data_IF_167612469887
#
_entry.id   IF_167612469887
#
_cell.length_a   1.000
_cell.length_b   1.000
_cell.length_c   1.000
_cell.angle_alpha   90.00
_cell.angle_beta   90.00
_cell.angle_gamma   90.00
#
_symmetry.space_group_name_H-M   'P 1'
#
loop_
_entity.id
_entity.type
_entity.pdbx_description
1 polymer ?
#
# COMPACT_ATOMS: atom_id res chain seq x y z
N UNK A 1 -20.12 -36.68 -38.89
CA UNK A 1 -19.53 -35.10 -38.79
C UNK A 1 -19.92 -34.39 -37.57
N UNK A 2 -21.29 -35.02 -36.08
CA UNK A 2 -21.58 -34.08 -34.96
C UNK A 2 -20.41 -34.35 -34.38
N UNK A 3 -20.05 -35.39 -34.00
CA UNK A 3 -18.87 -35.98 -32.89
C UNK A 3 -17.84 -35.22 -32.85
N UNK A 4 -16.90 -34.59 -33.50
CA UNK A 4 -16.07 -34.00 -34.00
C UNK A 4 -16.02 -32.41 -33.51
N UNK A 5 -16.98 -31.62 -33.19
CA UNK A 5 -17.50 -30.55 -32.99
C UNK A 5 -18.09 -30.08 -31.23
N UNK A 6 -18.48 -31.20 -31.01
CA UNK A 6 -18.76 -31.59 -29.80
C UNK A 6 -17.48 -31.09 -28.52
N UNK A 7 -16.29 -31.74 -28.64
CA UNK A 7 -15.32 -31.61 -28.05
C UNK A 7 -14.72 -30.24 -27.68
N UNK A 8 -14.11 -29.22 -28.25
CA UNK A 8 -13.95 -27.67 -28.55
C UNK A 8 -14.57 -27.22 -28.37
N UNK A 9 -16.00 -27.38 -28.57
CA UNK A 9 -17.56 -26.76 -27.84
C UNK A 9 -17.14 -26.66 -26.16
N UNK A 10 -17.18 -28.49 -25.73
CA UNK A 10 -16.94 -28.22 -24.05
C UNK A 10 -15.73 -27.18 -23.45
N UNK A 11 -14.75 -27.62 -24.51
CA UNK A 11 -13.55 -27.19 -23.96
C UNK A 11 -13.82 -25.53 -23.60
N UNK A 12 -14.45 -24.49 -25.17
CA UNK A 12 -14.78 -23.29 -24.69
C UNK A 12 -15.55 -22.79 -23.83
N UNK A 13 -16.64 -23.83 -23.33
CA UNK A 13 -17.55 -23.74 -22.53
C UNK A 13 -16.46 -23.80 -20.92
N UNK A 14 -16.19 -24.89 -20.47
CA UNK A 14 -15.57 -24.94 -19.48
C UNK A 14 -14.31 -23.68 -19.22
N UNK A 15 -13.51 -23.06 -20.47
CA UNK A 15 -12.52 -22.35 -20.16
C UNK A 15 -13.28 -20.52 -19.74
N UNK A 16 -14.60 -20.71 -20.37
CA UNK A 16 -15.41 -19.86 -20.16
C UNK A 16 -15.61 -19.84 -18.57
N UNK A 17 -16.50 -20.61 -18.20
CA UNK A 17 -16.76 -21.17 -16.73
C UNK A 17 -15.63 -20.60 -15.83
N UNK A 18 -14.43 -21.18 -16.09
CA UNK A 18 -13.39 -20.96 -15.40
C UNK A 18 -12.83 -19.76 -15.23
N UNK A 19 -12.83 -18.57 -16.68
CA UNK A 19 -12.82 -17.36 -16.23
C UNK A 19 -13.44 -16.66 -15.53
N UNK A 20 -15.00 -16.70 -15.47
CA UNK A 20 -15.73 -16.17 -15.23
C UNK A 20 -15.82 -16.69 -13.23
N UNK A 21 -15.72 -17.83 -13.31
CA UNK A 21 -15.81 -17.67 -11.79
C UNK A 21 -14.32 -17.08 -11.15
N UNK A 22 -13.25 -17.22 -12.09
CA UNK A 22 -12.18 -16.93 -11.36
C UNK A 22 -12.06 -15.14 -11.36
N UNK A 23 -13.00 -14.48 -12.11
CA UNK A 23 -13.26 -13.23 -12.16
C UNK A 23 -14.13 -12.53 -10.74
N UNK A 24 -15.40 -13.80 -10.59
CA UNK A 24 -16.07 -13.32 -9.59
C UNK A 24 -15.21 -13.11 -8.31
N UNK A 25 -14.33 -14.62 -8.28
CA UNK A 25 -13.60 -14.58 -6.66
C UNK A 25 -12.64 -13.46 -6.63
N UNK A 26 -11.89 -13.29 -7.61
CA UNK A 26 -11.05 -11.97 -7.48
C UNK A 26 -11.70 -10.39 -7.49
N UNK A 27 -12.62 -10.18 -8.08
CA UNK A 27 -13.56 -9.31 -7.75
C UNK A 27 -14.36 -9.11 -6.08
N UNK A 28 -14.54 -10.04 -5.62
CA UNK A 28 -14.99 -10.19 -3.89
C UNK A 28 -13.50 -10.14 -3.40
N UNK A 29 -12.31 -10.51 -3.56
CA UNK A 29 -10.83 -10.21 -2.85
C UNK A 29 -10.73 -8.97 -3.11
N UNK A 30 -10.98 -8.41 -4.36
CA UNK A 30 -10.75 -7.11 -4.38
C UNK A 30 -11.50 -6.11 -3.34
N UNK A 31 -12.88 -6.65 -3.29
CA UNK A 31 -13.96 -5.49 -2.50
C UNK A 31 -13.56 -5.93 -1.56
N UNK A 32 -13.35 -6.78 -0.56
CA UNK A 32 -12.49 -7.34 0.91
C UNK A 32 -10.97 -6.17 0.90
N UNK A 33 -10.29 -6.25 0.30
CA UNK A 33 -8.98 -5.39 0.71
C UNK A 33 -9.52 -4.00 0.43
N UNK A 34 -10.07 -3.75 -0.23
CA UNK A 34 -10.20 -2.23 -0.99
C UNK A 34 -11.71 -1.45 0.76
N UNK A 35 -12.33 -2.32 1.02
CA UNK A 35 -13.27 -2.01 2.62
C UNK A 35 -12.34 -2.27 3.30
N UNK A 36 -11.46 -2.58 3.88
CA UNK A 36 -10.08 -2.45 4.75
C UNK A 36 -9.42 -1.48 4.70
N UNK A 37 -9.15 -0.89 3.29
CA UNK A 37 -7.95 0.29 3.36
C UNK A 37 -9.21 1.08 3.42
N UNK A 38 -10.59 1.61 3.29
CA UNK A 38 -11.24 2.49 3.34
C UNK A 38 -11.69 2.70 4.68
N UNK A 39 -11.66 1.47 5.38
CA UNK A 39 -12.16 1.84 6.71
C UNK A 39 -10.94 1.66 7.66
N UNK A 40 -9.63 1.50 6.87
CA UNK A 40 -8.77 2.02 7.94
C UNK A 40 -8.38 3.04 8.19
N UNK A 41 -8.94 3.55 7.17
CA UNK A 41 -8.22 5.37 6.65
C UNK A 41 -9.27 6.41 7.22
N UNK A 42 -10.61 5.91 7.18
CA UNK A 42 -11.53 6.53 7.98
C UNK A 42 -11.56 6.83 9.45
N UNK A 43 -10.99 5.36 10.36
CA UNK A 43 -10.67 5.27 11.38
C UNK A 43 -9.30 5.85 11.94
N UNK A 44 -8.65 6.22 10.99
CA UNK A 44 -7.31 6.87 11.06
C UNK A 44 -7.83 8.24 11.38
N UNK A 45 -8.10 9.07 10.34
CA UNK A 45 -8.78 10.00 10.43
C UNK A 45 -9.54 10.83 11.24
N UNK A 46 -10.71 9.83 11.95
CA UNK A 46 -11.38 10.11 13.32
C UNK A 46 -10.76 10.19 14.40
N UNK A 47 -8.85 9.29 14.67
CA UNK A 47 -8.21 9.12 15.25
C UNK A 47 -7.71 10.67 15.26
N UNK A 48 -7.03 11.23 14.06
CA UNK A 48 -6.16 12.32 13.97
C UNK A 48 -7.48 13.99 14.12
N UNK A 49 -8.47 13.54 14.30
CA UNK A 49 -10.02 14.47 13.91
C UNK A 49 -9.84 14.75 16.02
N UNK A 50 -10.14 13.81 16.23
CA UNK A 50 -10.15 13.58 17.78
C UNK A 50 -8.66 14.38 18.33
N UNK A 51 -7.34 13.86 18.10
CA UNK A 51 -6.45 14.37 18.88
C UNK A 51 -6.17 15.74 18.47
N UNK A 52 -6.64 16.17 16.99
CA UNK A 52 -6.52 17.42 17.26
C UNK A 52 -7.39 18.72 17.75
N UNK A 53 -8.78 18.03 18.21
CA UNK A 53 -9.73 18.66 18.68
C UNK A 53 -9.31 18.69 20.54
N UNK A 54 -8.77 17.59 21.08
CA UNK A 54 -8.39 17.32 21.74
C UNK A 54 -7.08 18.08 22.32
N UNK A 55 -6.47 18.57 21.81
CA UNK A 55 -5.10 19.51 21.82
C UNK A 55 -4.05 18.54 22.57
N UNK A 56 -3.70 17.70 21.91
CA UNK A 56 -3.11 16.16 22.31
C UNK A 56 -2.14 16.23 20.96
N UNK A 57 -1.81 17.46 20.47
CA UNK A 57 -0.69 17.36 19.51
C UNK A 57 0.55 16.58 19.16
N UNK A 58 1.16 16.73 20.39
CA UNK A 58 2.10 16.29 20.71
C UNK A 58 2.36 14.63 20.55
N UNK A 59 1.09 13.99 21.12
CA UNK A 59 1.01 12.72 20.89
C UNK A 59 1.14 12.25 19.99
N UNK A 60 -0.05 12.84 18.92
CA UNK A 60 -0.63 12.35 17.13
C UNK A 60 0.91 13.04 16.74
N UNK A 61 1.72 13.66 17.10
CA UNK A 61 2.73 13.72 16.18
C UNK A 61 3.80 12.91 16.70
N UNK A 62 4.18 12.44 17.70
CA UNK A 62 4.82 11.20 18.19
C UNK A 62 4.56 10.04 17.48
N UNK A 63 3.21 9.89 17.71
CA UNK A 63 2.52 8.65 16.53
C UNK A 63 2.92 8.56 15.44
N UNK A 64 2.69 9.74 14.57
CA UNK A 64 2.80 9.75 13.07
C UNK A 64 4.21 9.64 12.87
N UNK A 65 5.17 10.00 13.83
CA UNK A 65 6.94 9.93 13.50
C UNK A 65 6.92 8.15 13.84
N UNK A 66 6.49 7.92 15.03
CA UNK A 66 6.95 6.45 15.24
C UNK A 66 6.37 5.58 14.18
N UNK A 67 5.28 5.60 13.25
CA UNK A 67 4.76 4.96 12.50
C UNK A 67 5.68 5.12 10.59
N UNK A 68 6.67 6.31 10.91
CA UNK A 68 7.20 6.44 9.76
C UNK A 68 8.08 4.90 9.56
N UNK A 69 8.72 4.58 10.23
CA UNK A 69 10.15 3.61 10.43
C UNK A 69 9.32 2.25 9.81
N UNK A 70 8.25 1.58 10.42
CA UNK A 70 7.95 0.54 10.59
C UNK A 70 7.15 0.41 8.91
N UNK A 71 6.83 1.66 8.69
CA UNK A 71 6.37 1.47 6.81
C UNK A 71 7.26 1.32 6.07
N UNK A 72 8.64 2.48 5.85
CA UNK A 72 9.45 2.51 5.06
C UNK A 72 10.01 0.86 5.57
N UNK A 73 10.37 -0.24 6.19
CA UNK A 73 10.52 -1.28 6.41
C UNK A 73 9.66 -2.04 5.64
N UNK A 74 8.66 -2.18 5.83
CA UNK A 74 7.73 -2.62 5.19
C UNK A 74 7.19 -2.28 3.80
N UNK A 75 8.06 -1.19 2.90
CA UNK A 75 7.84 -0.95 0.98
C UNK A 75 9.38 -2.20 1.20
N UNK A 76 10.86 -1.73 1.58
CA UNK A 76 12.09 -2.23 1.74
C UNK A 76 11.98 -3.69 2.11
N UNK A 77 10.94 -4.36 2.42
CA UNK A 77 10.57 -6.13 2.67
C UNK A 77 9.88 -6.81 1.44
N UNK A 78 9.22 -5.71 1.32
CA UNK A 78 8.52 -6.12 -0.11
C UNK A 78 9.34 -6.03 -1.83
N UNK A 79 9.39 -6.65 -2.22
CA UNK A 79 10.20 -6.80 -3.71
C UNK A 79 9.16 -5.71 -4.22
N UNK A 80 8.12 -6.28 -4.24
CA UNK A 80 6.64 -6.11 -5.11
C UNK A 80 6.89 -4.15 -5.43
N UNK A 81 7.02 -3.94 -3.66
CA UNK A 81 6.64 -2.38 -3.43
C UNK A 81 7.75 -1.59 -4.08
N UNK A 82 9.27 -2.33 -3.68
CA UNK A 82 9.81 -1.10 -4.26
C UNK A 82 9.67 -0.34 -5.36
N UNK A 83 9.80 -1.08 -6.60
CA UNK A 83 9.51 -0.80 -7.84
C UNK A 83 8.25 -0.19 -8.23
N UNK A 84 6.96 0.29 -7.24
CA UNK A 84 6.02 0.79 -7.35
C UNK A 84 6.32 2.35 -7.05
N UNK A 85 5.88 3.45 -8.17
CA UNK A 85 6.00 4.83 -8.61
C UNK A 85 5.84 5.62 -7.22
N UNK A 86 4.81 5.11 -6.33
CA UNK A 86 4.10 5.76 -5.48
C UNK A 86 4.52 5.38 -4.43
N UNK A 87 5.12 4.03 -3.92
CA UNK A 87 6.33 3.73 -2.69
C UNK A 87 7.62 4.81 -2.79
N UNK A 88 7.93 4.73 -3.99
CA UNK A 88 9.20 5.66 -4.47
C UNK A 88 8.89 7.18 -3.75
N UNK A 89 7.71 7.42 -4.37
CA UNK A 89 6.89 8.77 -3.88
C UNK A 89 6.95 8.79 -2.26
N UNK A 90 6.24 8.01 -1.61
CA UNK A 90 6.01 7.48 0.19
C UNK A 90 7.57 7.84 0.28
N UNK A 91 8.51 7.21 -0.03
CA UNK A 91 9.79 6.77 0.43
C UNK A 91 10.73 8.21 0.72
N UNK A 92 10.80 8.65 -0.84
CA UNK A 92 11.15 10.35 -0.96
C UNK A 92 10.24 11.27 -0.38
N UNK A 93 9.08 11.22 0.38
CA UNK A 93 8.58 12.05 1.03
C UNK A 93 8.96 12.00 2.61
N UNK A 94 9.43 10.49 3.27
CA UNK A 94 10.02 10.49 4.39
C UNK A 94 11.17 10.59 4.61
N UNK A 95 11.89 10.87 3.49
CA UNK A 95 13.44 11.54 3.39
C UNK A 95 13.12 12.77 3.65
N UNK A 96 12.20 13.49 2.58
CA UNK A 96 12.30 15.05 3.38
C UNK A 96 11.76 15.44 4.66
N UNK A 97 10.72 14.75 4.96
CA UNK A 97 10.11 14.89 6.84
C UNK A 97 11.35 15.01 7.47
N UNK A 98 12.60 13.92 7.17
CA UNK A 98 13.69 14.04 8.71
C UNK A 98 14.71 15.21 7.94
N UNK A 99 14.74 15.75 6.71
CA UNK A 99 15.93 16.56 5.88
C UNK A 99 14.88 18.09 6.56
N UNK A 100 13.45 18.29 6.19
CA UNK A 100 13.16 19.54 6.09
C UNK A 100 13.10 20.15 7.82
N UNK A 101 13.04 19.13 8.81
CA UNK A 101 12.95 18.86 9.84
C UNK A 101 14.29 19.13 10.82
N UNK A 102 15.64 18.59 9.96
CA UNK A 102 16.78 18.77 11.00
C UNK A 102 16.89 17.72 11.54
N UNK A 103 16.43 16.47 11.41
CA UNK A 103 16.08 15.33 12.03
C UNK A 103 17.33 14.28 11.50
N UNK A 104 17.77 13.20 12.06
CA UNK A 104 18.76 12.28 11.99
C UNK A 104 17.38 11.10 11.84
N UNK A 105 17.42 10.45 10.78
CA UNK A 105 16.69 9.26 10.39
C UNK A 105 16.91 8.09 11.69
N UNK A 106 15.94 6.90 12.28
CA UNK A 106 16.86 6.34 13.21
C UNK A 106 17.29 5.23 12.41
N UNK A 107 18.12 4.32 12.82
CA UNK A 107 19.31 3.76 11.81
C UNK A 107 18.90 2.73 11.14
N UNK A 108 17.24 1.91 11.38
CA UNK A 108 16.80 0.60 10.95
C UNK A 108 16.95 1.60 9.44
N UNK A 109 16.46 2.71 9.04
CA UNK A 109 15.70 3.35 8.08
C UNK A 109 16.85 4.40 7.02
N UNK A 110 18.08 4.46 7.90
CA UNK A 110 18.94 5.47 7.51
C UNK A 110 19.03 5.09 6.34
N UNK A 111 19.97 3.98 5.95
CA UNK A 111 20.74 3.36 5.03
C UNK A 111 19.65 3.78 3.68
N UNK A 112 18.35 3.10 3.69
CA UNK A 112 17.21 2.85 3.13
C UNK A 112 17.40 4.51 2.43
N UNK A 113 16.71 5.28 3.14
CA UNK A 113 16.40 6.70 3.00
C UNK A 113 17.74 6.99 2.50
N UNK A 114 18.89 7.35 2.32
CA UNK A 114 20.02 7.54 1.56
C UNK A 114 20.63 6.83 0.35
N UNK A 115 19.88 6.05 0.20
CA UNK A 115 20.13 5.18 -1.51
C UNK A 115 18.70 5.97 -1.79
N UNK A 116 17.99 6.77 -1.71
CA UNK A 116 16.80 7.30 -2.14
C UNK A 116 17.63 8.67 -2.88
N UNK A 117 17.29 8.94 -4.09
CA UNK A 117 17.69 10.38 -4.56
C UNK A 117 17.16 11.09 -4.15
N UNK A 118 17.61 12.48 -3.47
CA UNK A 118 16.56 13.86 -3.32
C UNK A 118 16.09 14.31 -3.97
N UNK A 119 14.96 14.64 -4.16
CA UNK A 119 14.36 15.72 -5.58
C UNK A 119 15.18 16.48 -5.89
N UNK A 120 15.60 16.95 -6.62
CA UNK A 120 16.12 18.49 -7.71
C UNK A 120 15.26 19.15 -7.27
N UNK A 121 15.79 20.49 -6.71
CA UNK A 121 15.08 21.48 -6.21
C UNK A 121 14.71 22.42 -7.63
#
# INVERSE_FOLDING_TARGET
MVKRIRTPLIFVAGLLLGAFVTFVIAGKANQHLWARCVSTGVMEQAFIATELRTQRQDDLRKRAEDNLVPAVLAIHQHKELQTVPESQAALRAVKYFYESNGLAPPPEIADILNAIPSPAH
#
